data_IF_749261819623
#
_entry.id   IF_749261819623
#
_cell.length_a   1.000
_cell.length_b   1.000
_cell.length_c   1.000
_cell.angle_alpha   90.00
_cell.angle_beta   90.00
_cell.angle_gamma   90.00
#
_symmetry.space_group_name_H-M   'P 1'
#
loop_
_entity.id
_entity.type
_entity.pdbx_description
1 polymer ?
#
# COMPACT_ATOMS: atom_id res chain seq x y z
N UNK A 1 -70.12 -46.48 -53.43
CA UNK A 1 -69.47 -44.96 -53.54
C UNK A 1 -70.63 -44.51 -52.17
N UNK A 2 -69.53 -43.76 -51.24
CA UNK A 2 -67.86 -43.78 -51.47
C UNK A 2 -67.77 -42.00 -50.61
N UNK A 3 -66.83 -42.06 -49.77
CA UNK A 3 -65.79 -41.09 -49.48
C UNK A 3 -66.60 -40.82 -47.77
N UNK A 4 -65.76 -41.65 -47.08
CA UNK A 4 -64.68 -40.47 -45.70
C UNK A 4 -64.65 -39.08 -45.61
N UNK A 5 -65.27 -38.52 -44.70
CA UNK A 5 -65.09 -36.77 -44.30
C UNK A 5 -64.04 -36.81 -43.56
N UNK A 6 -62.77 -36.62 -43.83
CA UNK A 6 -61.70 -36.63 -42.87
C UNK A 6 -61.74 -34.95 -42.39
N UNK A 7 -61.98 -34.77 -41.13
CA UNK A 7 -61.30 -33.92 -40.55
C UNK A 7 -60.16 -33.46 -40.28
N UNK A 8 -59.99 -32.24 -41.08
CA UNK A 8 -58.71 -31.20 -41.28
C UNK A 8 -58.10 -30.48 -39.89
N UNK A 9 -57.44 -31.29 -39.23
CA UNK A 9 -56.84 -30.64 -38.13
C UNK A 9 -55.54 -29.56 -39.00
N UNK A 10 -56.41 -28.50 -38.50
CA UNK A 10 -55.33 -27.23 -38.55
C UNK A 10 -54.15 -26.95 -37.57
N UNK A 11 -52.75 -27.98 -37.75
CA UNK A 11 -51.71 -27.15 -36.93
C UNK A 11 -51.46 -25.98 -37.06
N UNK A 12 -51.17 -24.99 -35.83
CA UNK A 12 -51.45 -23.71 -35.86
C UNK A 12 -49.71 -23.89 -35.25
N UNK A 13 -48.45 -23.61 -36.60
CA UNK A 13 -47.50 -23.77 -36.17
C UNK A 13 -47.07 -22.22 -35.14
N UNK A 14 -46.74 -22.49 -33.99
CA UNK A 14 -45.81 -21.22 -33.05
C UNK A 14 -45.17 -20.59 -33.61
N UNK A 15 -44.91 -19.45 -34.13
CA UNK A 15 -43.72 -19.31 -34.88
C UNK A 15 -42.84 -18.67 -33.41
N UNK A 16 -41.53 -19.00 -33.20
CA UNK A 16 -40.72 -18.70 -32.46
C UNK A 16 -40.21 -17.33 -32.32
N UNK A 17 -40.42 -16.42 -31.06
CA UNK A 17 -40.22 -15.25 -30.92
C UNK A 17 -39.11 -15.00 -31.20
N UNK A 18 -38.58 -14.51 -31.96
CA UNK A 18 -37.28 -13.96 -32.47
C UNK A 18 -36.54 -13.39 -31.14
N UNK A 19 -36.17 -14.04 -29.97
CA UNK A 19 -35.68 -13.64 -29.00
C UNK A 19 -35.17 -11.85 -29.08
N UNK A 20 -35.19 -11.00 -28.67
CA UNK A 20 -34.20 -9.50 -28.77
C UNK A 20 -32.99 -9.54 -28.31
N UNK A 21 -31.87 -9.81 -28.61
CA UNK A 21 -30.26 -10.20 -28.50
C UNK A 21 -29.77 -8.56 -27.43
N UNK A 22 -30.32 -7.54 -27.79
CA UNK A 22 -29.77 -6.05 -27.25
C UNK A 22 -30.16 -6.26 -26.11
N UNK A 23 -31.27 -7.09 -25.59
CA UNK A 23 -31.60 -7.39 -23.74
C UNK A 23 -30.65 -8.31 -23.29
N UNK A 24 -30.28 -8.92 -23.75
CA UNK A 24 -29.14 -9.77 -23.04
C UNK A 24 -27.85 -9.14 -23.04
N UNK A 25 -27.62 -8.88 -24.32
CA UNK A 25 -26.47 -7.55 -24.29
C UNK A 25 -26.14 -6.64 -22.68
N UNK A 26 -27.73 -5.85 -23.44
CA UNK A 26 -27.81 -4.62 -21.84
C UNK A 26 -27.74 -5.72 -20.68
N UNK A 27 -27.73 -6.72 -20.37
CA UNK A 27 -27.80 -7.15 -18.81
C UNK A 27 -26.27 -7.67 -18.64
N UNK A 28 -26.14 -8.05 -19.59
CA UNK A 28 -24.61 -8.48 -19.39
C UNK A 28 -23.85 -7.03 -19.17
N UNK A 29 -23.80 -6.23 -19.57
CA UNK A 29 -23.11 -5.18 -19.57
C UNK A 29 -23.76 -4.82 -18.02
N UNK A 30 -25.24 -4.86 -17.69
CA UNK A 30 -25.23 -4.00 -15.90
C UNK A 30 -24.94 -4.61 -15.55
N UNK A 31 -24.30 -6.32 -15.72
CA UNK A 31 -23.76 -7.26 -14.48
C UNK A 31 -22.08 -6.77 -14.12
N UNK A 32 -21.81 -6.40 -15.63
CA UNK A 32 -19.85 -5.94 -15.41
C UNK A 32 -19.85 -4.74 -14.95
N UNK A 33 -20.88 -3.63 -14.72
CA UNK A 33 -20.72 -2.50 -14.13
C UNK A 33 -20.90 -2.75 -12.60
N UNK A 34 -21.71 -3.46 -12.25
CA UNK A 34 -22.17 -3.76 -10.74
C UNK A 34 -20.68 -4.79 -10.21
N UNK A 35 -20.13 -5.72 -11.39
CA UNK A 35 -19.56 -6.44 -10.87
C UNK A 35 -17.58 -5.21 -10.42
N UNK A 36 -17.52 -4.05 -11.67
CA UNK A 36 -16.76 -3.16 -11.24
C UNK A 36 -17.37 -2.40 -10.08
N UNK A 37 -18.20 -1.68 -10.05
CA UNK A 37 -18.48 -0.68 -8.80
C UNK A 37 -18.38 -1.72 -7.50
N UNK A 38 -19.11 -2.89 -7.58
CA UNK A 38 -18.88 -3.53 -6.50
C UNK A 38 -17.06 -3.90 -5.99
N UNK A 39 -16.45 -4.42 -6.86
CA UNK A 39 -15.16 -4.43 -6.54
C UNK A 39 -14.62 -3.30 -6.22
N UNK A 40 -14.46 -2.00 -6.77
CA UNK A 40 -14.14 -0.41 -6.37
C UNK A 40 -14.42 -0.38 -5.35
N UNK A 41 -15.85 -0.35 -4.65
CA UNK A 41 -16.17 -0.15 -3.61
C UNK A 41 -15.91 -1.18 -2.16
N UNK A 42 -15.11 -2.47 -2.28
CA UNK A 42 -14.70 -3.05 -1.73
C UNK A 42 -12.99 -2.73 -1.68
N UNK A 43 -12.53 -2.49 -2.24
CA UNK A 43 -11.41 -1.82 -2.68
C UNK A 43 -11.26 -0.73 -1.33
N UNK A 44 -12.40 0.14 -2.16
CA UNK A 44 -12.47 1.63 -1.40
C UNK A 44 -12.45 1.71 0.34
N UNK A 45 -13.42 0.34 0.32
CA UNK A 45 -13.84 0.54 2.08
C UNK A 45 -12.37 -0.22 2.93
N UNK A 46 -11.64 -1.08 1.68
CA UNK A 46 -10.11 -2.10 2.71
C UNK A 46 -9.16 -1.01 2.83
N UNK A 47 -9.18 -0.12 1.84
CA UNK A 47 -8.22 1.23 2.10
C UNK A 47 -8.51 1.95 2.75
N UNK A 48 -9.62 2.23 3.30
CA UNK A 48 -9.97 3.58 4.00
C UNK A 48 -10.28 2.91 5.43
N UNK A 49 -9.94 1.84 6.05
CA UNK A 49 -9.80 1.10 7.26
C UNK A 49 -8.04 1.14 7.46
N UNK A 50 -7.35 2.33 6.99
CA UNK A 50 -5.61 2.73 7.35
C UNK A 50 -5.48 2.46 8.53
N UNK A 51 -5.92 2.68 9.88
CA UNK A 51 -5.80 1.77 11.17
C UNK A 51 -5.93 0.70 11.66
N UNK A 52 -6.36 -0.31 10.63
CA UNK A 52 -6.49 -1.61 10.93
C UNK A 52 -4.80 -2.23 9.79
N UNK A 53 -4.27 -1.51 9.43
CA UNK A 53 -3.48 -1.94 8.47
C UNK A 53 -1.70 -1.34 8.93
N UNK A 54 -1.76 -0.36 9.59
CA UNK A 54 -0.33 0.15 10.22
C UNK A 54 -0.83 0.13 12.30
N UNK A 55 -0.91 -1.08 12.61
CA UNK A 55 -0.98 -1.20 14.30
C UNK A 55 0.75 -0.41 14.74
N UNK A 56 0.27 0.94 14.70
CA UNK A 56 1.50 1.64 14.83
C UNK A 56 0.76 3.26 14.94
N UNK A 57 0.86 3.52 15.89
CA UNK A 57 0.77 5.27 15.99
C UNK A 57 1.80 5.68 14.88
N UNK A 58 0.94 6.59 14.23
CA UNK A 58 1.73 7.51 13.54
C UNK A 58 2.60 8.90 14.45
N UNK A 59 3.89 8.62 15.13
CA UNK A 59 4.49 9.79 15.84
C UNK A 59 5.56 10.34 14.90
N UNK A 60 4.81 11.67 14.80
CA UNK A 60 5.64 13.10 13.92
C UNK A 60 6.49 13.48 14.80
N UNK A 61 7.84 13.44 14.81
CA UNK A 61 8.68 14.69 15.92
C UNK A 61 8.70 15.38 15.62
N UNK A 62 7.96 16.10 16.25
CA UNK A 62 7.87 17.90 16.84
C UNK A 62 6.14 18.28 16.71
N UNK A 63 5.38 17.37 17.05
CA UNK A 63 4.12 17.65 17.56
C UNK A 63 4.48 16.97 19.10
N UNK A 64 3.82 18.13 19.93
CA UNK A 64 4.11 18.40 21.16
C UNK A 64 2.85 16.93 21.41
N UNK A 65 2.91 16.70 22.35
CA UNK A 65 2.02 15.28 23.54
C UNK A 65 0.43 15.95 23.58
N UNK A 66 0.05 17.59 23.32
CA UNK A 66 -0.92 18.35 23.50
C UNK A 66 -1.95 17.73 21.96
N UNK A 67 -2.58 16.68 22.09
CA UNK A 67 -3.22 16.00 20.94
C UNK A 67 -4.76 16.72 20.91
N UNK A 68 -5.00 17.53 21.36
CA UNK A 68 -5.97 18.55 20.78
C UNK A 68 -6.26 19.93 19.95
N UNK A 69 -6.18 19.21 18.48
CA UNK A 69 -6.80 19.78 17.33
C UNK A 69 -6.22 18.81 16.48
N UNK A 70 -7.16 18.67 15.58
CA UNK A 70 -7.14 17.65 14.44
C UNK A 70 -6.19 18.71 13.76
N UNK A 71 -5.32 17.65 12.79
CA UNK A 71 -4.48 18.43 12.27
C UNK A 71 -5.06 18.41 11.02
N UNK A 72 -6.01 19.25 10.41
CA UNK A 72 -6.75 19.31 9.26
C UNK A 72 -5.68 19.76 8.15
N UNK A 73 -4.58 20.43 8.29
CA UNK A 73 -3.61 21.14 7.05
C UNK A 73 -1.92 20.27 7.66
N UNK A 74 -1.62 19.39 6.33
CA UNK A 74 -0.79 18.86 6.06
C UNK A 74 0.46 20.38 6.56
N UNK A 75 0.58 21.48 5.86
CA UNK A 75 1.42 22.52 6.13
C UNK A 75 1.40 22.73 7.50
N UNK A 76 0.56 23.16 8.21
CA UNK A 76 0.66 23.27 9.91
C UNK A 76 1.69 22.13 9.96
N UNK A 77 1.87 20.71 9.98
CA UNK A 77 2.84 19.98 10.80
C UNK A 77 4.42 20.42 9.55
N UNK A 78 4.22 20.34 8.63
CA UNK A 78 5.40 20.81 8.21
C UNK A 78 5.50 22.15 7.47
N UNK A 79 7.25 22.44 7.78
CA UNK A 79 7.52 23.97 8.13
C UNK A 79 8.11 24.31 6.26
N UNK A 80 8.17 22.87 5.59
CA UNK A 80 8.43 22.64 4.20
C UNK A 80 7.55 22.36 3.38
N UNK A 81 7.76 22.84 2.02
CA UNK A 81 6.31 22.31 0.80
C UNK A 81 6.71 20.98 0.34
N UNK A 82 8.06 20.56 0.64
CA UNK A 82 8.27 19.49 0.29
C UNK A 82 8.66 17.98 1.53
N UNK A 83 7.73 17.36 1.39
CA UNK A 83 8.02 16.30 2.57
C UNK A 83 8.78 15.08 2.15
N UNK A 84 9.55 14.75 3.34
CA UNK A 84 10.43 13.46 2.32
C UNK A 84 10.59 12.31 3.87
N UNK A 85 9.98 11.36 2.74
CA UNK A 85 9.26 10.31 3.66
C UNK A 85 10.29 8.90 3.16
N UNK A 86 11.34 8.26 4.63
CA UNK A 86 12.29 7.76 4.28
C UNK A 86 11.10 6.14 4.61
N UNK A 87 10.84 4.95 3.42
CA UNK A 87 10.59 3.36 3.64
C UNK A 87 11.50 2.59 3.70
N UNK A 88 11.37 1.62 4.67
CA UNK A 88 12.27 0.92 4.93
C UNK A 88 11.77 -0.51 5.62
N UNK A 89 12.09 -1.47 5.14
CA UNK A 89 11.31 -3.26 4.99
C UNK A 89 12.62 -3.58 5.80
N UNK A 90 11.84 -4.38 6.91
CA UNK A 90 13.31 -5.23 7.55
C UNK A 90 12.55 -6.61 7.70
N UNK A 91 13.00 -7.60 7.09
CA UNK A 91 12.22 -9.04 7.21
C UNK A 91 12.30 -9.46 8.47
N UNK A 92 11.90 -9.05 9.32
CA UNK A 92 11.71 -9.54 10.95
C UNK A 92 10.52 -10.69 11.24
N UNK A 93 10.66 -11.97 12.09
CA UNK A 93 9.91 -12.67 12.62
C UNK A 93 9.98 -13.59 13.93
N UNK A 94 8.91 -13.77 14.80
CA UNK A 94 9.43 -14.54 16.00
C UNK A 94 10.56 -15.03 15.66
N UNK A 95 10.72 -15.95 15.24
CA UNK A 95 11.81 -17.21 15.22
C UNK A 95 13.47 -16.73 15.13
N UNK A 96 13.46 -15.35 14.02
CA UNK A 96 14.80 -14.41 13.99
C UNK A 96 15.09 -13.78 14.79
N UNK A 97 14.24 -13.32 15.95
CA UNK A 97 13.90 -12.29 17.42
C UNK A 97 15.11 -12.88 17.72
N UNK A 98 14.64 -14.34 18.32
CA UNK A 98 15.34 -15.50 19.08
C UNK A 98 17.16 -15.34 18.50
N UNK A 99 17.58 -14.83 17.91
CA UNK A 99 18.70 -15.29 17.03
C UNK A 99 19.64 -13.83 17.04
N UNK A 100 18.71 -13.02 16.30
CA UNK A 100 19.24 -11.82 16.44
C UNK A 100 18.67 -10.39 16.65
N UNK A 101 19.57 -9.80 17.43
CA UNK A 101 19.10 -8.73 18.28
C UNK A 101 18.71 -7.34 17.41
N UNK A 102 19.24 -7.51 15.84
CA UNK A 102 19.23 -6.37 14.77
C UNK A 102 19.46 -6.79 13.48
N UNK A 103 18.68 -5.99 12.67
CA UNK A 103 18.41 -6.52 11.50
C UNK A 103 18.93 -5.68 10.30
N UNK A 104 19.39 -5.86 9.09
CA UNK A 104 19.42 -5.20 7.82
C UNK A 104 17.85 -4.94 7.25
N UNK A 105 18.18 -3.75 6.86
CA UNK A 105 16.54 -3.31 5.63
C UNK A 105 16.87 -3.65 3.93
N UNK A 106 16.06 -4.65 4.05
CA UNK A 106 15.86 -5.50 2.70
C UNK A 106 15.27 -4.06 1.12
N UNK A 107 14.80 -3.28 1.97
CA UNK A 107 14.29 -2.51 1.07
C UNK A 107 14.44 -0.92 1.71
N UNK A 108 14.66 -0.24 1.07
CA UNK A 108 15.09 1.11 1.54
C UNK A 108 14.87 2.19 -0.34
N UNK A 109 13.50 2.91 -0.03
CA UNK A 109 12.60 3.90 -0.90
C UNK A 109 12.62 5.20 0.16
N UNK A 110 13.12 6.54 -1.11
CA UNK A 110 12.51 7.67 -0.35
C UNK A 110 11.26 8.41 -1.27
N UNK A 111 10.17 8.88 -0.95
CA UNK A 111 9.53 9.46 -1.31
C UNK A 111 9.68 10.95 -0.88
N UNK A 112 9.66 11.62 -2.18
CA UNK A 112 9.39 13.07 -1.99
C UNK A 112 8.12 13.55 -2.26
N UNK A 113 7.26 14.37 -1.35
CA UNK A 113 5.91 14.73 -1.69
C UNK A 113 6.35 16.26 -1.70
N UNK A 114 5.99 17.09 -2.75
CA UNK A 114 6.14 18.38 -3.19
C UNK A 114 4.47 19.07 -2.75
N UNK A 115 3.75 19.85 -1.61
CA UNK A 115 2.47 19.83 -1.21
C UNK A 115 1.71 20.92 -2.40
N UNK A 116 3.12 22.13 -2.85
CA UNK A 116 2.81 23.07 -3.65
C UNK A 116 2.14 22.54 -4.98
N UNK A 117 2.69 20.98 -5.52
CA UNK A 117 2.20 21.07 -6.60
C UNK A 117 1.70 19.62 -6.68
N UNK A 118 1.42 19.39 -5.62
CA UNK A 118 0.60 17.85 -5.20
C UNK A 118 1.72 16.46 -6.25
N UNK A 119 2.77 16.79 -6.73
CA UNK A 119 3.21 15.40 -6.84
C UNK A 119 4.30 14.84 -6.02
N UNK A 120 4.35 13.34 -6.35
CA UNK A 120 4.97 12.86 -5.42
C UNK A 120 6.36 11.45 -6.23
N UNK A 121 7.51 11.89 -5.42
CA UNK A 121 8.22 10.99 -6.93
C UNK A 121 9.05 10.33 -5.46
N UNK A 122 9.15 9.22 -6.05
CA UNK A 122 9.99 7.67 -5.40
C UNK A 122 11.01 7.09 -6.09
N UNK A 123 12.16 7.29 -5.26
CA UNK A 123 13.39 6.62 -6.02
C UNK A 123 13.64 5.67 -4.81
N UNK A 124 14.24 4.29 -5.59
CA UNK A 124 14.14 3.17 -4.57
C UNK A 124 16.31 3.20 -4.56
N UNK A 125 16.99 2.41 -3.42
CA UNK A 125 17.68 2.64 -3.07
C UNK A 125 18.24 1.46 -3.28
N UNK A 126 19.27 0.63 -4.00
CA UNK A 126 19.86 -0.40 -3.81
C UNK A 126 20.31 -0.88 -2.46
N UNK A 127 20.05 -2.06 -2.03
CA UNK A 127 20.28 -2.35 -0.62
C UNK A 127 21.91 -2.35 -0.32
N UNK A 128 22.11 -2.69 -1.40
CA UNK A 128 23.64 -3.66 -1.76
C UNK A 128 24.64 -1.85 -2.31
N UNK A 129 24.53 -1.12 -2.29
CA UNK A 129 24.82 0.16 -2.74
C UNK A 129 26.24 0.35 -1.86
N UNK A 130 27.09 0.68 -2.09
CA UNK A 130 28.35 1.09 -1.23
C UNK A 130 28.49 2.35 -1.01
N UNK A 131 28.41 2.56 0.44
CA UNK A 131 28.37 3.77 1.47
C UNK A 131 29.66 3.92 2.00
N UNK A 132 29.73 5.07 2.45
CA UNK A 132 30.05 5.45 3.94
C UNK A 132 29.37 5.05 4.97
N UNK A 133 29.55 4.87 5.93
CA UNK A 133 28.77 4.06 6.82
C UNK A 133 29.28 5.01 8.33
N UNK A 134 28.05 5.38 8.92
CA UNK A 134 28.46 6.12 10.25
C UNK A 134 29.41 5.38 11.34
N UNK A 135 30.47 6.13 11.98
CA UNK A 135 31.18 5.15 12.97
C UNK A 135 31.92 3.83 12.52
N UNK A 136 32.26 3.79 11.19
CA UNK A 136 33.37 2.81 10.40
C UNK A 136 34.73 3.45 10.55
N UNK A 137 35.02 4.24 10.85
CA UNK A 137 36.33 5.24 10.98
C UNK A 137 36.84 5.25 8.76
N UNK A 138 35.72 5.47 8.80
CA UNK A 138 35.92 6.14 6.78
C UNK A 138 35.76 4.73 6.19
N UNK A 139 35.45 3.81 6.69
CA UNK A 139 35.08 2.10 6.02
C UNK A 139 33.89 2.61 5.18
N UNK A 140 33.51 1.68 3.99
CA UNK A 140 32.50 1.68 3.45
C UNK A 140 31.71 0.00 3.70
N UNK A 141 30.17 -0.01 3.58
CA UNK A 141 29.76 -1.13 3.48
C UNK A 141 28.58 -0.79 2.03
N UNK A 142 27.88 -2.08 2.33
CA UNK A 142 26.67 -1.97 1.71
C UNK A 142 25.09 -0.87 2.56
N UNK A 143 24.83 -0.58 2.24
CA UNK A 143 23.96 0.74 2.70
C UNK A 143 22.63 0.03 3.75
N UNK A 144 22.45 -1.11 3.08
CA UNK A 144 21.27 -2.09 4.49
C UNK A 144 22.04 -2.17 5.78
N UNK A 145 23.29 -2.06 5.90
CA UNK A 145 23.89 -2.20 6.85
C UNK A 145 23.97 -0.91 8.10
N UNK A 146 23.96 0.05 7.45
CA UNK A 146 23.46 1.42 8.20
C UNK A 146 22.59 1.50 9.62
N UNK A 147 21.70 0.92 9.33
CA UNK A 147 20.59 0.74 10.73
C UNK A 147 21.73 0.09 11.55
N UNK A 148 22.13 -1.32 11.27
CA UNK A 148 22.98 -2.03 12.18
C UNK A 148 23.97 -1.06 12.91
N UNK A 149 24.62 -0.68 12.16
CA UNK A 149 25.62 0.16 12.76
C UNK A 149 25.25 1.47 13.50
N UNK A 150 24.68 2.37 13.47
CA UNK A 150 23.36 2.75 14.23
C UNK A 150 23.25 2.37 15.16
N UNK A 151 22.81 1.12 15.23
CA UNK A 151 21.72 0.70 16.61
C UNK A 151 23.17 0.16 17.30
N UNK A 152 23.90 -0.31 16.69
CA UNK A 152 24.85 -0.83 17.73
C UNK A 152 26.22 -0.30 18.15
N UNK A 153 26.62 0.94 17.44
CA UNK A 153 27.70 2.00 17.43
C UNK A 153 27.72 3.55 17.47
N UNK A 154 26.08 3.85 17.36
CA UNK A 154 25.38 5.02 17.93
C UNK A 154 25.47 5.59 19.27
N UNK A 155 25.57 4.62 20.01
CA UNK A 155 25.56 5.08 21.88
C UNK A 155 25.02 5.16 22.57
N UNK A 156 23.50 5.00 22.06
CA UNK A 156 22.59 4.29 23.08
C UNK A 156 22.44 3.21 24.10
N UNK A 157 21.96 4.14 25.29
CA UNK A 157 21.81 2.91 26.17
C UNK A 157 20.81 1.75 26.64
N UNK A 158 19.53 2.46 26.24
CA UNK A 158 18.29 1.46 26.26
C UNK A 158 18.30 1.02 24.61
N UNK A 159 16.81 -0.04 24.12
CA UNK A 159 17.27 -0.31 23.16
C UNK A 159 16.33 0.06 21.99
N UNK A 160 15.31 1.39 23.14
CA UNK A 160 14.49 2.34 22.12
C UNK A 160 15.80 3.28 21.82
N UNK A 161 16.28 4.01 22.76
CA UNK A 161 17.63 5.14 22.23
C UNK A 161 18.30 4.33 20.67
N UNK A 162 19.02 2.96 20.57
CA UNK A 162 19.87 2.42 20.10
C UNK A 162 18.95 2.15 18.76
N UNK A 163 17.59 1.84 18.89
CA UNK A 163 16.70 1.88 17.74
C UNK A 163 16.40 3.36 16.70
N UNK A 164 16.38 4.34 17.53
CA UNK A 164 16.22 5.25 17.50
C UNK A 164 17.12 6.33 16.96
N UNK A 165 18.55 5.65 17.27
CA UNK A 165 20.04 5.70 17.07
C UNK A 165 19.97 5.33 15.55
N UNK A 166 19.64 4.02 14.84
CA UNK A 166 19.50 3.21 14.03
C UNK A 166 18.98 3.46 12.70
N UNK A 167 17.69 4.02 13.36
CA UNK A 167 16.79 5.32 12.42
C UNK A 167 17.52 6.61 11.95
N UNK A 168 17.96 7.50 12.46
CA UNK A 168 18.36 8.60 12.59
C UNK A 168 20.12 8.36 11.55
N UNK A 169 21.07 7.42 11.89
CA UNK A 169 22.01 6.59 10.90
C UNK A 169 21.67 6.26 9.93
N UNK A 170 20.30 6.24 9.28
CA UNK A 170 20.16 5.52 7.83
C UNK A 170 19.80 6.49 6.73
N UNK A 171 20.43 6.83 6.06
CA UNK A 171 21.03 7.45 5.03
C UNK A 171 21.81 8.40 5.47
#
# INVERSE_FOLDING_TARGET
MGWSSMAQNRMQVKQAKKRNRKQYVFIVVLILVFAVVGAGGYWYYRISNYKKLLPGGVVFPGASDDHDQDILDIRQAFSKDIINILLMGFDRNESRDEVYEVYRADTIMLASINIETGKVDVISIPRDTLVPIYRRGGGKDKINSAFTYGWRYGGGSTDEEKYKLGMLYQV
#
